data_IF_534123254400
#
_entry.id   IF_534123254400
#
_cell.length_a   1.000
_cell.length_b   1.000
_cell.length_c   1.000
_cell.angle_alpha   90.00
_cell.angle_beta   90.00
_cell.angle_gamma   90.00
#
_symmetry.space_group_name_H-M   'P 1'
#
loop_
_entity.id
_entity.type
_entity.pdbx_description
1 polymer ?
#
# COMPACT_ATOMS: atom_id res chain seq x y z
N UNK A 1 52.86 9.45 3.18
CA UNK A 1 52.32 9.52 2.25
C UNK A 1 51.38 8.74 2.40
N UNK A 2 50.02 8.76 3.34
CA UNK A 2 49.30 8.02 3.53
C UNK A 2 47.96 8.03 2.65
N UNK A 3 47.70 7.15 2.17
CA UNK A 3 46.33 6.61 0.66
C UNK A 3 45.22 7.03 1.12
N UNK A 4 44.68 8.24 1.33
CA UNK A 4 43.50 8.32 2.01
C UNK A 4 42.54 7.73 1.15
N UNK A 5 41.76 6.34 1.21
CA UNK A 5 40.88 5.61 0.32
C UNK A 5 39.50 7.06 0.21
N UNK A 6 39.78 7.18 -0.81
CA UNK A 6 38.21 8.05 -1.62
C UNK A 6 36.86 7.17 -1.44
N UNK A 7 36.01 8.26 -0.77
CA UNK A 7 34.37 7.50 -0.51
C UNK A 7 34.00 7.11 -2.13
N UNK A 8 34.03 6.25 -2.00
CA UNK A 8 32.73 5.12 -3.20
C UNK A 8 31.97 6.05 -3.13
N UNK A 9 31.75 6.67 -4.38
CA UNK A 9 30.22 7.67 -4.60
C UNK A 9 29.20 6.34 -4.75
N UNK A 10 28.47 6.58 -3.72
CA UNK A 10 27.33 6.10 -3.16
C UNK A 10 26.30 5.71 -4.64
N UNK A 11 25.40 4.46 -3.82
CA UNK A 11 24.36 3.82 -5.11
C UNK A 11 23.61 4.90 -5.87
N UNK A 12 23.23 4.76 -6.71
CA UNK A 12 21.85 5.31 -6.75
C UNK A 12 20.98 5.02 -5.83
N UNK A 13 20.05 5.98 -4.80
CA UNK A 13 19.08 5.57 -4.33
C UNK A 13 17.71 4.84 -4.89
N UNK A 14 18.01 4.09 -4.72
CA UNK A 14 16.70 2.93 -5.09
C UNK A 14 15.58 3.77 -4.69
N UNK A 15 14.74 4.52 -5.69
CA UNK A 15 13.53 4.86 -5.25
C UNK A 15 12.39 3.65 -4.15
N UNK A 16 12.14 3.61 -3.63
CA UNK A 16 11.37 3.55 -2.61
C UNK A 16 9.89 3.21 -3.03
N UNK A 17 9.64 2.75 -4.10
CA UNK A 17 8.49 2.85 -4.85
C UNK A 17 7.52 2.32 -3.23
N UNK A 18 6.10 3.23 -2.88
CA UNK A 18 5.40 3.67 -1.54
C UNK A 18 4.64 2.01 -1.77
N UNK A 19 5.61 1.19 -1.22
CA UNK A 19 4.27 0.21 -0.42
C UNK A 19 4.49 0.07 1.10
N UNK A 20 3.33 0.65 1.42
CA UNK A 20 3.31 1.66 2.41
C UNK A 20 2.41 0.38 3.16
N UNK A 21 2.51 -0.74 3.82
CA UNK A 21 1.94 -2.12 4.45
C UNK A 21 0.83 -1.62 5.58
N UNK A 22 -0.19 -0.84 4.80
CA UNK A 22 -1.33 -0.29 6.08
C UNK A 22 -1.57 -1.98 6.70
N UNK A 23 -2.26 -2.39 7.70
CA UNK A 23 -3.00 -3.62 8.33
C UNK A 23 -4.15 -2.49 9.05
N UNK A 24 -5.38 -2.91 8.55
CA UNK A 24 -6.94 -2.26 9.09
C UNK A 24 -7.38 -3.09 9.66
N UNK A 25 -7.89 -3.02 11.15
CA UNK A 25 -8.61 -3.84 11.54
C UNK A 25 -10.58 -3.12 11.11
N UNK A 26 -11.16 -4.16 11.14
CA UNK A 26 -12.43 -4.14 10.80
C UNK A 26 -13.30 -4.76 11.68
N UNK A 27 -14.93 -4.06 11.55
CA UNK A 27 -15.66 -4.36 12.53
C UNK A 27 -16.01 -6.38 12.11
N UNK A 28 -16.31 -6.91 12.92
CA UNK A 28 -16.96 -8.57 12.42
C UNK A 28 -17.80 -8.20 11.38
N UNK A 29 -18.78 -7.81 11.25
CA UNK A 29 -19.80 -7.44 10.15
C UNK A 29 -19.22 -7.07 8.67
N UNK A 30 -18.57 -6.05 8.96
CA UNK A 30 -17.57 -5.26 8.06
C UNK A 30 -16.87 -6.53 7.22
N UNK A 31 -16.17 -7.71 7.93
CA UNK A 31 -14.97 -8.10 7.18
C UNK A 31 -15.69 -9.27 6.56
N UNK A 32 -17.13 -9.68 6.95
CA UNK A 32 -17.54 -10.85 6.52
C UNK A 32 -18.46 -10.38 5.08
N UNK A 33 -18.40 -9.04 5.27
CA UNK A 33 -18.96 -8.26 4.19
C UNK A 33 -17.90 -8.37 2.84
N UNK A 34 -16.90 -7.85 3.31
CA UNK A 34 -15.34 -7.63 2.83
C UNK A 34 -14.92 -9.32 2.22
N UNK A 35 -15.35 -10.48 2.73
CA UNK A 35 -15.30 -11.60 1.96
C UNK A 35 -16.08 -11.95 0.80
N UNK A 36 -17.36 -11.70 1.29
CA UNK A 36 -18.32 -11.81 0.09
C UNK A 36 -17.91 -11.42 -0.82
N UNK A 37 -17.30 -10.09 -0.92
CA UNK A 37 -17.16 -9.23 -1.99
C UNK A 37 -16.03 -9.67 -2.68
N UNK A 38 -15.18 -10.45 -1.88
CA UNK A 38 -13.82 -10.69 -2.43
C UNK A 38 -14.23 -12.08 -3.17
N UNK A 39 -14.92 -12.85 -3.02
CA UNK A 39 -14.96 -14.44 -3.87
C UNK A 39 -16.06 -13.80 -4.59
N UNK A 40 -17.04 -12.74 -4.99
CA UNK A 40 -17.79 -12.56 -6.07
C UNK A 40 -17.14 -11.38 -7.16
N UNK A 41 -15.85 -10.81 -6.77
CA UNK A 41 -15.37 -9.81 -7.42
C UNK A 41 -14.13 -10.75 -7.78
N UNK A 42 -13.28 -11.97 -7.28
CA UNK A 42 -12.28 -12.66 -7.62
C UNK A 42 -11.03 -11.57 -7.56
N UNK A 43 -11.44 -10.42 -6.61
CA UNK A 43 -10.01 -9.40 -5.75
C UNK A 43 -10.11 -9.89 -4.96
N UNK A 44 -8.72 -9.38 -4.16
CA UNK A 44 -8.36 -9.59 -2.44
C UNK A 44 -9.35 -8.46 -1.75
N UNK A 45 -9.64 -8.71 -0.74
CA UNK A 45 -10.13 -7.84 0.68
C UNK A 45 -9.27 -6.60 0.59
N UNK A 46 -7.91 -6.67 0.83
CA UNK A 46 -7.23 -4.96 0.26
C UNK A 46 -7.23 -4.14 -0.62
N UNK A 47 -7.92 -5.07 -2.16
CA UNK A 47 -8.23 -3.89 -3.60
C UNK A 47 -9.49 -3.58 -2.99
N UNK A 48 -10.25 -4.17 -3.00
CA UNK A 48 -11.47 -3.89 -2.52
C UNK A 48 -11.49 -2.87 -1.58
N UNK A 49 -11.30 -3.27 -0.19
CA UNK A 49 -11.12 -1.48 0.52
C UNK A 49 -9.96 -0.57 -0.68
N UNK A 50 -8.86 -0.63 -1.15
CA UNK A 50 -8.31 0.30 -1.46
C UNK A 50 -9.46 0.97 -2.86
N UNK A 51 -10.10 0.51 -3.42
CA UNK A 51 -10.94 1.21 -4.29
C UNK A 51 -12.28 1.29 -3.59
N UNK A 52 -12.40 0.93 -2.81
CA UNK A 52 -13.92 1.88 -1.96
C UNK A 52 -12.83 2.97 -1.06
N UNK A 53 -11.80 3.48 -0.82
CA UNK A 53 -11.23 4.31 -0.10
C UNK A 53 -11.13 5.84 -1.34
N UNK A 54 -10.51 5.13 -2.92
CA UNK A 54 -10.24 5.87 -4.14
C UNK A 54 -11.78 6.70 -4.72
N UNK A 55 -12.61 6.10 -4.17
CA UNK A 55 -14.06 6.32 -4.35
C UNK A 55 -14.63 7.37 -3.41
N UNK A 56 -14.67 7.11 -2.33
CA UNK A 56 -14.74 8.48 -0.95
C UNK A 56 -14.25 9.21 -1.19
N UNK A 57 -12.72 9.34 -1.28
CA UNK A 57 -11.81 10.48 -1.61
C UNK A 57 -12.33 11.19 -2.74
N UNK A 58 -12.63 10.64 -4.01
CA UNK A 58 -13.19 10.96 -5.06
C UNK A 58 -14.41 12.03 -5.20
N UNK A 59 -15.10 11.50 -4.35
CA UNK A 59 -16.86 11.09 -4.04
C UNK A 59 -16.81 12.92 -2.91
N UNK A 60 -15.26 12.92 -1.81
CA UNK A 60 -15.36 13.66 -1.17
C UNK A 60 -14.87 15.40 -1.73
N UNK A 61 -14.14 14.86 -2.77
CA UNK A 61 -13.60 16.04 -3.19
C UNK A 61 -12.22 16.60 -3.26
N UNK A 62 -11.30 15.41 -2.45
CA UNK A 62 -10.01 15.65 -1.83
C UNK A 62 -9.20 14.43 -3.12
#
# INVERSE_FOLDING_TARGET
MDDIPKPRRGRPRKHFRDNVQKHFLFSTELSKRLAILSERENQSEAEIVRHAVERYLTFAGV
#
